data_IF_018785730680
#
_entry.id   IF_018785730680
#
_cell.length_a   1.000
_cell.length_b   1.000
_cell.length_c   1.000
_cell.angle_alpha   90.00
_cell.angle_beta   90.00
_cell.angle_gamma   90.00
#
_symmetry.space_group_name_H-M   'P 1'
#
loop_
_entity.id
_entity.type
_entity.pdbx_description
1 polymer ?
#
# COMPACT_ATOMS: atom_id res chain seq x y z
N UNK A 1 6.60 -14.05 7.43
CA UNK A 1 5.61 -12.87 8.03
C UNK A 1 4.63 -12.06 6.61
N UNK A 2 3.59 -12.24 6.47
CA UNK A 2 2.59 -11.61 4.89
C UNK A 2 2.85 -10.06 5.19
N UNK A 3 3.78 -9.53 3.81
CA UNK A 3 3.90 -7.75 3.90
C UNK A 3 2.16 -7.92 3.46
N UNK A 4 2.27 -6.40 4.27
CA UNK A 4 0.74 -5.42 3.64
C UNK A 4 1.14 -4.12 2.89
N UNK A 5 0.58 -4.12 1.25
CA UNK A 5 0.93 -2.96 0.82
C UNK A 5 -0.37 -2.37 0.56
N UNK A 6 -1.01 -1.37 0.83
CA UNK A 6 -2.05 -0.85 0.97
C UNK A 6 -1.99 0.32 -0.59
N UNK A 7 -3.02 0.11 -1.30
CA UNK A 7 -3.14 0.94 -2.71
C UNK A 7 -4.23 1.67 -2.76
N UNK A 8 -4.39 3.33 -2.56
CA UNK A 8 -5.76 4.13 -2.11
C UNK A 8 -4.75 5.32 -2.80
N UNK A 9 -6.67 6.27 -3.23
CA UNK A 9 -6.06 7.30 -3.77
C UNK A 9 -5.69 8.02 -2.56
N UNK A 10 -5.19 9.30 -2.79
CA UNK A 10 -4.87 10.37 -1.33
C UNK A 10 -3.96 9.75 -0.34
N UNK A 11 -4.19 10.24 0.79
CA UNK A 11 -3.47 10.03 1.73
C UNK A 11 -4.45 8.90 2.53
N UNK A 12 -5.51 8.20 2.26
CA UNK A 12 -6.10 7.20 2.53
C UNK A 12 -5.39 5.98 3.75
N UNK A 13 -4.43 5.23 2.92
CA UNK A 13 -3.83 4.36 2.98
C UNK A 13 -3.10 4.87 4.31
N UNK A 14 -2.58 5.91 4.23
CA UNK A 14 -1.79 6.22 6.02
C UNK A 14 -2.75 6.78 7.04
N UNK A 15 -3.64 7.15 6.55
CA UNK A 15 -4.75 7.26 7.53
C UNK A 15 -4.70 6.13 8.47
N UNK A 16 -5.13 5.33 7.34
CA UNK A 16 -5.42 3.71 8.20
C UNK A 16 -4.23 3.34 8.89
N UNK A 17 -3.01 2.89 8.27
CA UNK A 17 -2.28 2.96 8.81
C UNK A 17 -2.50 3.12 10.35
N UNK A 18 -2.46 4.89 10.18
CA UNK A 18 -2.35 5.25 11.65
C UNK A 18 -3.51 4.67 12.91
N UNK A 19 -4.85 4.85 12.44
CA UNK A 19 -5.57 4.47 13.06
C UNK A 19 -5.64 3.36 13.20
N UNK A 20 -5.07 2.08 12.70
CA UNK A 20 -4.74 0.48 13.28
C UNK A 20 -3.42 0.62 14.47
N UNK A 21 -2.65 1.82 13.72
CA UNK A 21 -1.06 1.48 14.95
C UNK A 21 -1.64 2.30 16.42
N UNK A 22 -3.19 3.41 16.49
CA UNK A 22 -3.34 3.92 17.64
C UNK A 22 -4.35 2.39 18.48
N UNK A 23 -4.51 1.26 17.63
CA UNK A 23 -5.49 0.21 18.21
C UNK A 23 -4.55 -0.88 18.50
N UNK A 24 -3.03 -0.58 17.90
CA UNK A 24 -2.78 -2.01 18.29
C UNK A 24 -0.96 -1.88 18.81
N UNK A 25 -0.92 -0.78 18.61
CA UNK A 25 0.16 -0.19 18.53
C UNK A 25 1.06 0.06 17.25
N UNK A 26 2.47 0.34 16.78
CA UNK A 26 3.78 -0.15 15.85
C UNK A 26 3.33 -1.13 15.01
N UNK A 27 3.11 -1.04 14.05
CA UNK A 27 3.03 -2.26 13.08
C UNK A 27 4.00 -2.30 12.05
N UNK A 28 4.46 -3.56 11.61
CA UNK A 28 5.98 -3.52 11.07
C UNK A 28 5.35 -4.39 9.57
N UNK A 29 6.11 -4.29 8.43
CA UNK A 29 5.86 -5.55 7.60
C UNK A 29 4.46 -4.48 6.66
N UNK A 30 3.86 -3.49 7.32
CA UNK A 30 2.73 -2.40 6.33
C UNK A 30 3.33 -1.51 5.60
N UNK A 31 3.05 -1.00 4.39
CA UNK A 31 3.34 0.45 3.79
C UNK A 31 2.26 0.30 2.80
N UNK A 32 2.43 2.00 2.31
CA UNK A 32 1.02 2.64 1.69
C UNK A 32 1.89 3.24 0.43
N UNK A 33 1.32 3.28 -0.63
CA UNK A 33 1.59 4.00 -1.88
C UNK A 33 0.13 4.37 -2.52
N UNK A 34 0.24 6.25 -2.55
CA UNK A 34 -1.04 6.91 -2.64
C UNK A 34 -0.64 6.97 -4.20
N UNK A 35 -1.77 6.69 -4.58
CA UNK A 35 -2.84 6.79 -6.16
C UNK A 35 -3.16 8.12 -6.11
N UNK A 36 -2.43 8.91 -7.34
CA UNK A 36 -2.30 10.58 -7.63
C UNK A 36 -2.35 11.00 -8.70
N UNK A 37 -3.84 12.03 -9.37
CA UNK A 37 -3.87 12.08 -10.68
C UNK A 37 -2.24 12.87 -10.94
N UNK A 38 -1.30 13.39 -10.52
CA UNK A 38 -0.45 14.02 -10.47
C UNK A 38 0.45 12.75 -10.99
N UNK A 39 1.16 11.90 -10.55
CA UNK A 39 1.35 10.69 -10.77
C UNK A 39 1.36 9.81 -12.22
N UNK A 40 2.54 9.92 -13.06
CA UNK A 40 2.36 8.73 -14.28
C UNK A 40 2.51 7.75 -13.81
N UNK A 41 1.26 6.65 -14.48
CA UNK A 41 1.11 4.52 -14.80
C UNK A 41 2.20 4.44 -13.90
N UNK A 42 3.28 4.84 -14.96
CA UNK A 42 4.91 3.64 -15.33
C UNK A 42 5.22 4.52 -13.55
N UNK A 43 5.73 5.98 -12.91
CA UNK A 43 5.93 5.93 -12.33
C UNK A 43 5.38 5.03 -10.61
N UNK A 44 3.92 5.11 -10.93
CA UNK A 44 3.02 4.15 -9.72
C UNK A 44 3.34 2.29 -9.83
N UNK A 45 3.42 2.31 -11.14
CA UNK A 45 4.15 0.92 -11.13
C UNK A 45 5.24 0.47 -10.74
N UNK A 46 6.24 1.28 -11.07
CA UNK A 46 7.44 1.56 -10.15
C UNK A 46 7.35 1.39 -8.54
N UNK A 47 6.70 1.98 -8.07
CA UNK A 47 6.25 2.16 -6.58
C UNK A 47 6.07 1.17 -6.13
N UNK A 48 5.14 0.58 -6.66
CA UNK A 48 4.01 -0.77 -6.17
C UNK A 48 5.17 -1.93 -6.69
N UNK A 49 6.04 -2.37 -7.65
CA UNK A 49 6.94 -2.73 -7.74
C UNK A 49 7.98 -3.27 -6.16
N UNK A 50 8.60 -1.81 -6.50
CA UNK A 50 9.01 -1.96 -5.23
C UNK A 50 9.00 -1.81 -3.92
N UNK A 51 8.02 -1.70 -3.43
CA UNK A 51 7.16 -1.37 -2.07
C UNK A 51 6.71 -3.05 -1.86
N UNK A 52 6.09 -3.74 -2.74
CA UNK A 52 6.35 -5.41 -2.88
C UNK A 52 7.40 -6.15 -3.04
N UNK A 53 8.82 -5.87 -3.69
CA UNK A 53 10.22 -6.71 -2.95
C UNK A 53 10.62 -6.30 -1.72
N UNK A 54 10.51 -5.22 -1.27
CA UNK A 54 10.50 -4.31 0.34
C UNK A 54 9.96 -5.60 1.25
N UNK A 55 8.61 -5.67 1.22
CA UNK A 55 7.32 -6.24 1.73
C UNK A 55 7.53 -7.85 2.00
N UNK A 56 7.70 -8.49 0.74
CA UNK A 56 8.10 -10.06 0.81
C UNK A 56 9.28 -10.38 1.60
N UNK A 57 9.44 -11.19 2.38
CA UNK A 57 10.22 -12.04 3.47
C UNK A 57 10.13 -13.34 3.20
N UNK A 58 9.52 -13.89 2.07
CA UNK A 58 9.36 -15.30 1.60
C UNK A 58 7.77 -15.72 1.53
N UNK A 59 6.88 -14.95 2.59
CA UNK A 59 5.03 -15.43 2.78
C UNK A 59 4.69 -14.84 1.82
N UNK A 60 5.16 -13.93 0.68
CA UNK A 60 3.71 -13.12 -0.39
C UNK A 60 3.68 -11.91 0.45
N UNK A 61 3.09 -11.13 0.08
CA UNK A 61 2.12 -9.74 0.05
C UNK A 61 1.24 -9.70 -0.09
N UNK A 62 -0.02 -9.43 0.63
CA UNK A 62 -1.12 -8.92 0.58
C UNK A 62 -1.57 -7.58 -0.01
N UNK A 63 -2.35 -7.36 -1.14
CA UNK A 63 -2.18 -5.86 -1.24
C UNK A 63 -3.69 -5.68 -0.78
N UNK A 64 -4.05 -4.37 -0.08
CA UNK A 64 -5.17 -3.74 0.12
C UNK A 64 -5.71 -2.57 -1.03
N UNK A 65 -6.57 -2.67 -1.38
CA UNK A 65 -7.26 -1.61 -2.15
C UNK A 65 -8.32 -0.69 -1.54
N UNK A 66 -8.45 0.86 -2.31
CA UNK A 66 -9.50 1.41 -1.89
C UNK A 66 -10.76 1.03 -2.23
N UNK A 67 -11.33 0.83 -3.68
CA UNK A 67 -12.37 1.07 -4.85
C UNK A 67 -11.68 -0.14 -5.70
N UNK A 68 -12.69 -1.27 -6.02
CA UNK A 68 -12.47 -2.30 -6.90
C UNK A 68 -12.52 -1.74 -8.42
N UNK A 69 -11.86 -1.78 -9.41
CA UNK A 69 -11.64 -1.33 -10.41
C UNK A 69 -11.32 0.73 -10.67
N UNK A 70 -10.95 1.30 -9.56
CA UNK A 70 -10.14 2.20 -9.57
C UNK A 70 -8.74 2.13 -9.80
N UNK A 71 -8.15 3.00 -10.26
CA UNK A 71 -6.56 3.18 -10.69
C UNK A 71 -5.70 2.28 -9.40
N UNK A 72 -5.79 2.56 -8.45
CA UNK A 72 -4.97 2.16 -7.10
C UNK A 72 -5.31 0.26 -7.03
N UNK A 73 -6.10 -0.68 -7.84
CA UNK A 73 -6.80 -1.42 -8.54
C UNK A 73 -6.15 -1.94 -9.17
N UNK A 74 -5.62 -1.74 -10.46
CA UNK A 74 -5.57 -1.96 -11.66
C UNK A 74 -3.88 -2.03 -11.93
#
# INVERSE_FOLDING_TARGET
MIGVLITTHGNLGSELIKAAELIRGALKGIVHVSVDQAKGVEDLKKEISTAIKKLDQGSGVLILTDLFGGTPSN
#
